data_IF_068578645562
#
_entry.id   IF_068578645562
#
_cell.length_a   1.000
_cell.length_b   1.000
_cell.length_c   1.000
_cell.angle_alpha   90.00
_cell.angle_beta   90.00
_cell.angle_gamma   90.00
#
_symmetry.space_group_name_H-M   'P 1'
#
loop_
_entity.id
_entity.type
_entity.pdbx_description
1 polymer ?
#
# COMPACT_ATOMS: atom_id res chain seq x y z
N UNK A 1 -13.80 4.14 16.08
CA UNK A 1 -12.62 4.96 16.03
C UNK A 1 -12.58 5.98 14.74
N UNK A 2 -12.46 7.06 15.01
CA UNK A 2 -12.32 8.54 13.99
C UNK A 2 -12.81 7.62 12.79
N UNK A 3 -13.54 7.81 11.50
CA UNK A 3 -13.73 7.64 10.37
C UNK A 3 -13.19 8.88 9.87
N UNK A 4 -12.49 8.30 9.06
CA UNK A 4 -11.71 9.51 7.70
C UNK A 4 -11.97 9.69 6.58
N UNK A 5 -12.08 10.60 6.04
CA UNK A 5 -12.48 10.60 4.28
C UNK A 5 -11.60 10.22 3.92
N UNK A 6 -11.32 9.47 2.81
CA UNK A 6 -10.19 9.33 1.69
C UNK A 6 -10.86 9.29 0.20
N UNK A 7 -9.71 10.18 -0.66
CA UNK A 7 -9.87 10.19 -1.85
C UNK A 7 -9.32 8.63 -2.73
N UNK A 8 -10.01 8.40 -3.69
CA UNK A 8 -9.47 7.32 -4.36
C UNK A 8 -8.58 6.96 -5.49
N UNK A 9 -7.38 7.02 -5.51
CA UNK A 9 -6.31 7.17 -6.10
C UNK A 9 -6.10 6.63 -7.21
N UNK A 10 -6.31 5.25 -7.17
CA UNK A 10 -6.32 4.24 -8.51
C UNK A 10 -7.89 3.08 -8.17
N UNK A 11 -8.35 2.67 -9.25
CA UNK A 11 -9.25 1.74 -9.19
C UNK A 11 -8.70 0.16 -8.44
N UNK A 12 -9.87 -0.43 -7.84
CA UNK A 12 -9.29 -0.92 -7.13
C UNK A 12 -10.56 -2.09 -6.88
N UNK A 13 -10.90 -3.61 -7.74
CA UNK A 13 -11.28 -4.91 -7.55
C UNK A 13 -11.24 -5.52 -6.56
N UNK A 14 -11.27 -5.20 -4.88
CA UNK A 14 -11.14 -6.26 -4.18
C UNK A 14 -13.21 -6.90 -3.79
N UNK A 15 -13.07 -6.64 -2.43
CA UNK A 15 -14.28 -6.96 -1.20
C UNK A 15 -14.97 -5.91 -1.64
N UNK A 16 -14.64 -4.56 -1.76
CA UNK A 16 -14.93 -3.17 -2.52
C UNK A 16 -14.62 -2.80 -3.41
N UNK A 17 -15.63 -2.33 -4.39
CA UNK A 17 -15.23 -1.44 -5.61
C UNK A 17 -14.96 -0.25 -5.06
N UNK A 18 -13.46 -0.12 -5.60
CA UNK A 18 -13.26 1.82 -5.12
C UNK A 18 -13.03 2.33 -6.95
N UNK A 19 -13.53 3.19 -7.07
CA UNK A 19 -13.36 4.05 -8.37
C UNK A 19 -12.77 5.38 -8.22
N UNK A 20 -11.67 5.19 -9.21
CA UNK A 20 -10.72 6.45 -9.61
C UNK A 20 -11.60 8.10 -9.37
N UNK A 21 -11.52 8.89 -8.38
CA UNK A 21 -12.09 10.06 -8.42
C UNK A 21 -13.18 9.82 -7.33
N UNK A 22 -13.23 8.67 -6.67
CA UNK A 22 -14.59 8.62 -5.93
C UNK A 22 -14.01 9.15 -4.09
N UNK A 23 -14.51 9.61 -3.05
CA UNK A 23 -14.19 9.86 -2.11
C UNK A 23 -14.97 8.83 -0.86
N UNK A 24 -14.19 8.35 0.39
CA UNK A 24 -14.74 6.94 0.50
C UNK A 24 -14.30 7.12 2.25
N UNK A 25 -15.34 7.39 3.15
CA UNK A 25 -15.15 7.16 4.49
C UNK A 25 -14.73 5.72 5.03
N UNK A 26 -13.97 5.86 5.86
CA UNK A 26 -13.92 4.21 6.39
C UNK A 26 -12.90 5.24 7.70
N UNK A 27 -12.26 4.11 8.59
CA UNK A 27 -11.54 3.92 9.84
C UNK A 27 -9.83 3.87 9.14
N UNK A 28 -8.57 4.52 9.59
CA UNK A 28 -7.43 4.52 9.14
C UNK A 28 -6.94 3.26 9.07
N UNK A 29 -7.47 2.37 10.33
CA UNK A 29 -6.57 0.97 10.21
C UNK A 29 -7.45 0.16 9.24
N UNK A 30 -8.60 -0.33 8.81
CA UNK A 30 -9.27 -0.91 7.72
C UNK A 30 -7.97 -0.46 6.15
N UNK A 31 -7.87 0.76 5.78
CA UNK A 31 -7.81 1.06 5.08
C UNK A 31 -5.96 1.26 4.95
N UNK A 32 -5.57 1.75 5.74
CA UNK A 32 -4.12 1.60 5.90
C UNK A 32 -3.22 0.63 4.95
N UNK A 33 -3.94 -0.59 4.70
CA UNK A 33 -3.11 -1.48 3.66
C UNK A 33 -3.25 -0.77 2.23
N UNK A 34 -4.70 -0.33 1.72
CA UNK A 34 -5.26 0.62 0.80
C UNK A 34 -4.18 2.02 0.69
N UNK A 35 -3.93 2.48 1.84
CA UNK A 35 -2.96 3.83 1.61
C UNK A 35 -1.91 3.36 1.18
N UNK A 36 -0.94 2.27 1.74
CA UNK A 36 -0.22 2.32 1.33
C UNK A 36 0.42 1.55 0.53
N UNK A 37 -1.10 0.82 -0.02
CA UNK A 37 -1.28 -0.05 -1.83
C UNK A 37 -1.28 1.52 -2.88
N UNK A 38 -1.57 2.52 -2.49
CA UNK A 38 -1.59 3.87 -3.52
C UNK A 38 -2.95 4.00 -4.30
N UNK A 39 -4.01 3.10 -3.33
CA UNK A 39 -5.11 2.77 -3.85
C UNK A 39 -6.38 4.11 -3.16
N UNK A 40 -5.71 4.51 -2.11
CA UNK A 40 -6.33 5.36 -1.80
C UNK A 40 -5.48 6.73 -0.93
N UNK A 41 -5.59 7.69 -1.66
CA UNK A 41 -5.07 8.94 -1.08
C UNK A 41 -4.96 8.98 0.38
N UNK A 42 -3.63 9.80 1.22
CA UNK A 42 -3.74 10.01 2.52
C UNK A 42 -4.49 11.03 2.65
N UNK A 43 -4.95 11.26 4.06
CA UNK A 43 -6.21 12.03 4.33
C UNK A 43 -5.49 13.28 4.85
N UNK A 44 -4.46 13.54 5.05
CA UNK A 44 -3.41 15.03 5.26
C UNK A 44 -2.67 15.06 3.97
N UNK A 45 -3.04 14.49 2.78
CA UNK A 45 -2.39 14.80 1.30
C UNK A 45 -3.18 15.50 0.62
N UNK A 46 -4.27 16.51 0.97
CA UNK A 46 -4.91 17.18 0.19
C UNK A 46 -4.64 17.93 -0.48
N UNK A 47 -2.90 18.57 -0.27
CA UNK A 47 -1.98 19.01 -1.32
C UNK A 47 -0.14 18.21 -1.10
N UNK A 48 0.00 17.22 -1.13
CA UNK A 48 1.27 16.79 -1.54
C UNK A 48 0.85 15.95 -2.85
N UNK A 49 1.49 16.85 -4.03
CA UNK A 49 2.65 16.73 -5.29
C UNK A 49 3.24 15.65 -5.15
N UNK A 50 3.45 14.40 -6.06
CA UNK A 50 4.64 14.12 -6.10
C UNK A 50 5.77 12.89 -5.31
N UNK A 51 5.49 11.64 -5.86
CA UNK A 51 6.47 10.83 -6.57
C UNK A 51 7.56 10.26 -5.11
N UNK A 52 7.17 9.06 -4.57
CA UNK A 52 8.53 8.31 -4.13
C UNK A 52 8.34 6.75 -4.64
N UNK A 53 8.60 6.02 -5.70
CA UNK A 53 8.77 4.21 -5.32
C UNK A 53 8.83 3.83 -3.88
N UNK A 54 7.75 3.68 -3.43
CA UNK A 54 8.82 2.69 -2.07
C UNK A 54 9.89 1.42 -2.84
N UNK A 55 10.68 1.43 -2.72
CA UNK A 55 12.11 0.69 -3.13
C UNK A 55 11.49 -0.87 -2.91
N UNK A 56 11.49 -1.44 -3.97
CA UNK A 56 10.76 -2.87 -4.16
C UNK A 56 12.27 -3.16 -3.23
N UNK A 57 11.94 -3.79 -1.80
CA UNK A 57 12.93 -4.60 -0.95
C UNK A 57 13.04 -6.07 -1.71
N UNK A 58 13.80 -6.14 -2.61
CA UNK A 58 13.67 -8.12 -3.13
C UNK A 58 14.51 -9.12 -2.35
N UNK A 59 13.37 -9.50 -1.69
CA UNK A 59 13.72 -10.80 -1.09
C UNK A 59 14.48 -11.71 -1.16
N UNK A 60 15.07 -11.64 -2.72
CA UNK A 60 15.67 -12.61 -2.85
C UNK A 60 17.25 -12.63 -2.47
N UNK A 61 17.89 -10.85 -2.27
CA UNK A 61 18.94 -10.92 -1.58
C UNK A 61 19.73 -11.11 -0.46
N UNK A 62 19.78 -12.29 -0.40
CA UNK A 62 20.56 -12.74 1.29
C UNK A 62 20.07 -14.40 1.52
N UNK A 63 18.93 -14.77 0.74
CA UNK A 63 18.90 -16.40 0.79
C UNK A 63 19.86 -17.51 0.71
N UNK A 64 21.07 -17.04 1.39
CA UNK A 64 22.30 -18.04 1.02
C UNK A 64 21.31 -19.38 1.79
N UNK A 65 21.38 -20.56 1.10
CA UNK A 65 20.35 -22.04 1.42
C UNK A 65 21.55 -22.58 2.56
N UNK A 66 21.02 -22.84 3.70
CA UNK A 66 21.45 -22.84 4.98
C UNK A 66 21.52 -24.90 4.83
N UNK A 67 21.03 -25.26 4.14
CA UNK A 67 21.53 -26.48 3.78
C UNK A 67 22.24 -27.27 3.02
N UNK A 68 23.68 -26.44 2.21
CA UNK A 68 24.51 -26.87 1.53
C UNK A 68 26.03 -27.17 2.00
N UNK A 69 25.71 -28.25 2.76
CA UNK A 69 27.20 -29.00 2.97
C UNK A 69 27.99 -28.78 2.27
N UNK A 70 29.20 -27.85 2.56
CA UNK A 70 30.14 -27.69 1.87
C UNK A 70 30.94 -29.14 1.99
N UNK A 71 31.32 -30.53 1.07
CA UNK A 71 31.88 -31.94 1.19
C UNK A 71 33.73 -31.41 1.51
N UNK A 72 34.28 -31.26 2.29
CA UNK A 72 35.71 -31.47 2.16
C UNK A 72 36.76 -32.37 2.07
#
# INVERSE_FOLDING_TARGET
>A
MAKVTYAVARRHMAERLYERGETRTAEANEVAHLVRAGVLAPPEAGEREAKAEAPVQNKAEGAAPRNKRVRA
#
